data_IF_533970434632
#
_entry.id   IF_533970434632
#
_cell.length_a   1.000
_cell.length_b   1.000
_cell.length_c   1.000
_cell.angle_alpha   90.00
_cell.angle_beta   90.00
_cell.angle_gamma   90.00
#
_symmetry.space_group_name_H-M   'P 1'
#
loop_
_entity.id
_entity.type
_entity.pdbx_description
1 polymer ?
#
# COMPACT_ATOMS: atom_id res chain seq x y z
N UNK A 1 4.44 -12.84 0.47
CA UNK A 1 4.86 -14.05 1.34
C UNK A 1 5.02 -15.42 0.54
N UNK A 2 3.97 -15.51 -0.29
CA UNK A 2 3.73 -16.81 -1.46
C UNK A 2 4.77 -16.45 -2.24
N UNK A 3 5.08 -15.48 -3.35
CA UNK A 3 6.47 -15.13 -4.07
C UNK A 3 7.77 -15.79 -3.13
N UNK A 4 8.17 -15.47 -2.12
CA UNK A 4 8.93 -15.42 -1.29
C UNK A 4 9.08 -17.24 -1.04
N UNK A 5 7.82 -18.23 -1.04
CA UNK A 5 8.18 -19.48 -0.91
C UNK A 5 8.67 -20.17 -2.36
N UNK A 6 7.59 -19.86 -2.85
CA UNK A 6 7.92 -19.99 -5.18
C UNK A 6 9.62 -20.23 -4.77
N UNK A 7 9.96 -18.74 -4.53
CA UNK A 7 11.42 -18.24 -5.14
C UNK A 7 12.62 -19.28 -4.19
N UNK A 8 12.20 -19.29 -2.66
CA UNK A 8 13.06 -20.22 -2.12
C UNK A 8 12.85 -21.74 -2.35
N UNK A 9 12.02 -22.43 -3.09
CA UNK A 9 11.93 -23.60 -3.86
C UNK A 9 12.31 -23.70 -5.11
N UNK A 10 12.67 -22.35 -5.98
CA UNK A 10 13.20 -22.75 -7.24
C UNK A 10 14.62 -22.48 -7.27
N UNK A 11 15.14 -22.04 -6.13
CA UNK A 11 16.39 -21.65 -5.63
C UNK A 11 17.01 -22.73 -5.30
N UNK A 12 16.40 -23.45 -3.77
CA UNK A 12 16.57 -24.95 -3.32
C UNK A 12 16.80 -25.61 -5.34
N UNK A 13 15.97 -25.94 -5.60
CA UNK A 13 16.23 -26.95 -6.65
C UNK A 13 17.54 -26.51 -7.89
N UNK A 14 17.80 -25.50 -8.24
CA UNK A 14 19.10 -25.03 -8.56
C UNK A 14 20.54 -25.06 -7.64
N UNK A 15 20.07 -25.31 -6.66
CA UNK A 15 21.45 -25.55 -5.79
C UNK A 15 22.03 -23.80 -5.18
N UNK A 16 20.93 -22.96 -5.04
CA UNK A 16 21.24 -21.92 -4.92
C UNK A 16 21.17 -21.33 -3.34
N UNK A 17 21.06 -20.48 -2.58
CA UNK A 17 21.01 -19.93 -1.01
C UNK A 17 19.14 -19.43 -1.06
N UNK A 18 18.95 -21.02 -0.55
CA UNK A 18 17.49 -20.60 -0.75
C UNK A 18 17.07 -19.66 0.36
N UNK A 19 17.67 -19.01 1.77
CA UNK A 19 17.50 -18.46 2.55
C UNK A 19 17.27 -16.83 1.67
N UNK A 20 18.77 -16.94 0.72
CA UNK A 20 18.56 -15.36 0.49
C UNK A 20 17.52 -15.11 -0.64
N UNK A 21 17.47 -16.01 -1.40
CA UNK A 21 16.21 -16.16 -2.77
C UNK A 21 14.67 -15.51 -1.72
N UNK A 22 14.80 -16.17 -0.68
CA UNK A 22 13.26 -15.98 -0.28
C UNK A 22 13.10 -14.73 1.07
N UNK A 23 14.73 -14.36 1.07
CA UNK A 23 14.66 -12.71 1.25
C UNK A 23 14.40 -11.82 0.52
N UNK A 24 15.26 -11.75 -0.24
CA UNK A 24 15.12 -11.33 -1.78
C UNK A 24 13.42 -10.86 -2.19
N UNK A 25 12.38 -12.38 -2.43
CA UNK A 25 11.43 -12.55 -2.90
C UNK A 25 10.07 -11.68 -1.80
N UNK A 26 10.79 -11.68 -0.86
CA UNK A 26 9.76 -11.28 0.82
C UNK A 26 10.11 -9.51 0.17
N UNK A 27 11.33 -9.39 0.28
CA UNK A 27 11.64 -7.39 0.33
C UNK A 27 10.95 -6.82 -1.17
N UNK A 28 10.82 -7.67 -2.51
CA UNK A 28 10.78 -7.43 -4.14
C UNK A 28 10.15 -5.88 -3.58
N UNK A 29 8.97 -6.18 -3.32
CA UNK A 29 7.85 -4.93 -3.27
C UNK A 29 8.23 -4.08 -1.74
N UNK A 30 8.88 -3.77 -1.38
CA UNK A 30 8.62 -3.00 0.04
C UNK A 30 8.52 -1.79 -0.39
N UNK A 31 8.98 -1.40 -1.29
CA UNK A 31 8.96 -0.14 -2.07
C UNK A 31 7.88 0.76 -2.33
N UNK A 32 6.59 -0.50 -2.34
CA UNK A 32 5.13 0.28 -2.35
C UNK A 32 4.53 0.64 -1.27
N UNK A 33 5.51 0.54 -0.05
CA UNK A 33 4.73 0.62 1.66
C UNK A 33 5.52 2.13 1.78
N UNK A 34 6.52 2.33 0.68
CA UNK A 34 7.00 3.75 0.98
C UNK A 34 5.66 5.12 0.22
N UNK A 35 5.64 6.32 1.04
CA UNK A 35 4.78 6.91 0.67
C UNK A 35 4.84 7.79 -0.97
N UNK A 36 3.92 8.00 -1.70
CA UNK A 36 4.13 8.54 -3.01
C UNK A 36 4.66 9.74 -3.14
N UNK A 37 5.54 10.85 -2.15
CA UNK A 37 5.91 11.70 -2.86
C UNK A 37 6.92 11.47 -2.58
N UNK A 38 7.85 10.08 -2.29
CA UNK A 38 9.05 9.81 -3.02
C UNK A 38 8.55 9.18 -4.55
N UNK A 39 9.73 9.89 -6.00
CA UNK A 39 9.76 9.65 -7.21
C UNK A 39 10.48 8.69 -7.40
N UNK A 40 9.85 8.13 -8.31
CA UNK A 40 10.75 6.78 -8.72
C UNK A 40 10.01 5.49 -8.95
N UNK A 41 10.46 4.35 -9.26
CA UNK A 41 9.76 3.04 -9.28
C UNK A 41 10.14 2.42 -7.84
N UNK A 42 8.97 1.62 -7.08
CA UNK A 42 8.75 0.73 -6.19
C UNK A 42 10.24 0.01 -6.23
N UNK A 43 10.84 -0.55 -7.38
CA UNK A 43 11.97 -1.50 -7.39
C UNK A 43 13.17 -0.39 -6.90
N UNK A 44 12.94 0.68 -7.35
CA UNK A 44 14.50 1.26 -6.82
C UNK A 44 14.20 1.95 -5.58
N UNK A 45 13.39 2.14 -5.34
CA UNK A 45 13.41 2.93 -3.45
C UNK A 45 13.10 1.52 -2.71
N UNK A 46 12.70 0.79 -3.05
CA UNK A 46 12.39 -0.85 -2.01
C UNK A 46 13.96 -1.07 -2.01
N UNK A 47 14.62 -0.84 -3.06
CA UNK A 47 16.53 -1.32 -3.28
C UNK A 47 17.27 -0.43 -2.22
N UNK A 48 17.05 1.17 -2.14
CA UNK A 48 17.29 1.96 -1.65
C UNK A 48 17.15 1.69 -0.04
N UNK A 49 15.89 1.53 0.29
CA UNK A 49 15.54 1.00 1.85
C UNK A 49 16.53 -0.17 2.33
N UNK A 50 16.27 -1.43 1.31
CA UNK A 50 17.16 -2.33 1.62
C UNK A 50 18.07 -2.15 2.19
N UNK A 51 18.95 -1.59 1.14
CA UNK A 51 20.39 -1.02 1.43
C UNK A 51 20.34 -0.33 2.47
N UNK A 52 20.03 0.62 2.96
CA UNK A 52 19.88 1.75 4.10
C UNK A 52 19.42 0.90 5.38
N UNK A 53 18.72 -0.40 5.62
CA UNK A 53 18.79 -1.42 6.71
C UNK A 53 19.03 -2.37 6.45
N UNK A 54 20.90 -2.65 5.66
CA UNK A 54 21.68 -3.35 6.10
C UNK A 54 21.51 -4.81 5.08
N UNK A 55 20.56 -4.61 4.49
CA UNK A 55 20.49 -5.72 3.34
C UNK A 55 21.89 -6.12 2.39
N UNK A 56 22.26 -7.42 2.06
CA UNK A 56 23.80 -7.54 1.26
C UNK A 56 23.09 -7.11 -0.05
N UNK A 57 24.28 -6.63 -1.16
CA UNK A 57 24.40 -6.15 -2.08
C UNK A 57 23.77 -7.01 -3.31
N UNK A 58 23.46 -8.50 -3.02
CA UNK A 58 22.64 -9.26 -3.92
C UNK A 58 21.75 -9.12 -3.63
N UNK A 59 21.00 -8.67 -2.35
CA UNK A 59 19.36 -9.15 -2.61
C UNK A 59 18.94 -7.67 -3.01
N UNK A 60 19.62 -6.94 -2.70
CA UNK A 60 19.44 -4.90 -2.92
C UNK A 60 19.48 -4.97 -4.29
N UNK A 61 20.01 -5.61 -4.92
CA UNK A 61 20.43 -5.43 -6.43
C UNK A 61 18.83 -6.65 -7.18
N UNK A 62 18.64 -8.02 -6.15
CA UNK A 62 17.69 -8.51 -6.80
C UNK A 62 16.39 -7.55 -6.49
N UNK A 63 15.87 -6.80 -5.50
CA UNK A 63 15.06 -5.96 -5.69
C UNK A 63 14.61 -4.89 -6.60
N UNK A 64 15.89 -3.96 -7.03
CA UNK A 64 16.12 -3.16 -7.71
C UNK A 64 15.85 -3.35 -9.14
N UNK A 65 16.10 -4.74 -9.36
CA UNK A 65 16.07 -5.51 -10.74
C UNK A 65 15.29 -5.87 -11.13
N UNK A 66 14.05 -6.43 -10.27
CA UNK A 66 12.55 -7.42 -10.31
C UNK A 66 12.21 -7.03 -11.50
N UNK A 67 11.76 -5.71 -11.97
CA UNK A 67 11.38 -5.18 -13.05
C UNK A 67 12.60 -4.56 -14.22
N UNK A 68 13.58 -4.87 -14.60
CA UNK A 68 14.55 -4.69 -15.27
C UNK A 68 15.11 -3.54 -15.01
N UNK A 69 14.51 -2.44 -14.08
CA UNK A 69 15.04 -1.33 -14.08
C UNK A 69 16.47 -0.75 -13.91
N UNK A 70 17.00 -1.52 -13.57
CA UNK A 70 18.57 -2.13 -13.70
C UNK A 70 19.28 -3.04 -14.08
N UNK A 71 20.39 -3.54 -14.59
CA UNK A 71 20.80 -5.11 -14.93
C UNK A 71 20.78 -5.54 -13.64
N UNK A 72 20.56 -7.40 -13.90
CA UNK A 72 20.77 -8.12 -13.11
C UNK A 72 22.33 -8.32 -12.96
N UNK A 73 22.78 -8.59 -11.49
CA UNK A 73 24.00 -8.96 -11.43
C UNK A 73 24.32 -9.95 -10.64
N UNK A 74 23.12 -10.63 -10.53
CA UNK A 74 22.89 -12.18 -10.63
C UNK A 74 21.74 -12.80 -10.55
N UNK A 75 21.75 -13.97 -10.49
CA UNK A 75 20.25 -15.44 -10.89
C UNK A 75 19.14 -14.81 -9.59
N UNK A 76 19.71 -14.62 -8.77
CA UNK A 76 18.95 -13.96 -7.51
C UNK A 76 17.60 -13.01 -8.33
N UNK A 77 17.75 -12.00 -9.14
CA UNK A 77 17.14 -11.20 -9.74
C UNK A 77 15.76 -11.80 -10.48
N UNK A 78 16.44 -12.35 -11.59
CA UNK A 78 15.23 -13.04 -12.36
C UNK A 78 14.87 -14.44 -11.71
N UNK A 79 14.98 -14.84 -10.98
CA UNK A 79 14.50 -15.35 -10.20
C UNK A 79 13.34 -15.33 -8.96
N UNK A 80 13.31 -14.07 -8.53
CA UNK A 80 12.40 -13.28 -7.78
C UNK A 80 11.45 -13.19 -8.57
N UNK A 81 11.81 -12.05 -10.20
CA UNK A 81 10.56 -12.10 -10.89
C UNK A 81 9.97 -13.14 -11.44
N UNK A 82 10.37 -13.82 -11.49
CA UNK A 82 9.78 -15.37 -12.20
C UNK A 82 8.53 -15.96 -10.89
N UNK A 83 9.66 -16.28 -9.82
CA UNK A 83 8.81 -15.94 -8.66
C UNK A 83 6.87 -15.48 -8.27
N UNK A 84 7.84 -13.94 -8.47
CA UNK A 84 6.57 -12.90 -8.27
C UNK A 84 5.27 -13.27 -9.68
N UNK A 85 6.17 -13.06 -11.02
CA UNK A 85 4.63 -13.29 -12.33
C UNK A 85 4.19 -14.96 -11.62
N UNK A 86 4.70 -15.74 -11.38
CA UNK A 86 3.90 -17.36 -11.10
C UNK A 86 3.24 -17.24 -9.71
N UNK A 87 3.43 -16.19 -8.78
CA UNK A 87 2.14 -16.13 -7.58
C UNK A 87 1.33 -15.30 -8.05
N UNK A 88 1.29 -14.17 -9.02
CA UNK A 88 0.84 -13.27 -10.14
C UNK A 88 -0.64 -14.53 -10.79
N UNK A 89 -0.35 -15.01 -11.48
CA UNK A 89 -0.42 -16.08 -12.27
C UNK A 89 -1.59 -17.45 -12.07
N UNK A 90 -1.66 -17.44 -10.47
CA UNK A 90 -2.00 -18.82 -10.03
C UNK A 90 -3.60 -18.24 -9.98
N UNK A 91 -4.52 -19.10 -10.25
CA UNK A 91 -5.79 -19.25 -10.20
C UNK A 91 -6.73 -18.88 -8.83
N UNK A 92 -7.64 -17.22 -9.40
CA UNK A 92 -7.55 -16.75 -7.95
C UNK A 92 -7.22 -15.24 -7.37
N UNK A 93 -5.47 -15.31 -7.99
CA UNK A 93 -4.44 -14.24 -7.20
C UNK A 93 -5.03 -13.32 -7.78
N UNK A 94 -5.43 -12.91 -8.57
CA UNK A 94 -6.63 -11.12 -8.84
C UNK A 94 -7.90 -10.99 -8.36
N UNK A 95 -8.54 -12.10 -7.79
CA UNK A 95 -9.69 -11.65 -7.25
C UNK A 95 -9.79 -11.66 -5.88
N UNK A 96 -8.62 -12.24 -5.28
CA UNK A 96 -8.00 -12.30 -3.80
C UNK A 96 -7.46 -10.56 -3.13
N UNK A 97 -7.10 -10.64 -4.41
CA UNK A 97 -6.64 -8.98 -4.49
C UNK A 97 -7.45 -8.09 -4.48
N UNK A 98 -8.25 -8.19 -5.01
CA UNK A 98 -9.73 -7.38 -5.47
C UNK A 98 -10.54 -7.21 -3.99
N UNK A 99 -10.97 -8.64 -3.48
CA UNK A 99 -11.46 -8.89 -2.42
C UNK A 99 -11.10 -8.14 -1.48
N UNK A 100 -9.56 -8.26 -0.93
CA UNK A 100 -9.29 -7.49 -0.01
C UNK A 100 -9.22 -6.03 -0.07
N UNK A 101 -9.16 -5.17 -1.24
CA UNK A 101 -9.06 -4.10 -1.64
C UNK A 101 -10.94 -3.41 -1.18
N UNK A 102 -11.52 -3.94 -1.50
CA UNK A 102 -12.72 -3.78 -1.65
C UNK A 102 -13.05 -3.79 0.33
N UNK A 103 -12.44 -4.90 0.48
CA UNK A 103 -12.73 -5.18 2.15
C UNK A 103 -11.83 -3.67 2.94
N UNK A 104 -11.14 -3.42 2.52
CA UNK A 104 -10.01 -2.43 2.88
C UNK A 104 -11.07 -0.98 2.74
N UNK A 105 -11.51 -0.65 2.01
CA UNK A 105 -12.86 0.69 1.44
C UNK A 105 -13.62 0.59 2.19
N UNK A 106 -14.62 -0.42 2.27
CA UNK A 106 -15.45 -0.88 3.14
C UNK A 106 -15.02 -0.44 4.81
N UNK A 107 -14.33 -0.90 5.38
CA UNK A 107 -13.50 -0.58 6.40
C UNK A 107 -13.04 0.70 7.15
N UNK A 108 -12.73 1.14 5.90
CA UNK A 108 -12.35 2.93 6.14
C UNK A 108 -13.82 3.77 6.60
N UNK A 109 -14.85 3.40 4.99
CA UNK A 109 -16.27 4.06 5.08
C UNK A 109 -16.09 3.52 6.42
N UNK A 110 -16.66 2.29 7.02
CA UNK A 110 -17.21 2.16 8.42
C UNK A 110 -16.78 2.76 9.51
N UNK A 111 -15.24 2.52 9.12
CA UNK A 111 -15.07 3.50 10.96
C UNK A 111 -15.25 5.00 10.84
N UNK A 112 -15.64 5.91 9.51
CA UNK A 112 -15.43 7.21 9.17
C UNK A 112 -17.13 7.12 9.40
N UNK A 113 -17.66 6.61 8.97
CA UNK A 113 -19.56 6.78 9.69
C UNK A 113 -19.63 6.88 10.90
N UNK A 114 -18.88 6.17 11.59
CA UNK A 114 -19.20 6.10 13.17
C UNK A 114 -19.29 6.68 14.02
N UNK A 115 -18.50 8.22 13.49
CA UNK A 115 -18.48 9.52 14.06
C UNK A 115 -19.88 10.51 13.65
N UNK A 116 -20.29 10.82 14.71
CA UNK A 116 -21.31 11.71 14.92
C UNK A 116 -21.25 12.77 14.17
N UNK A 117 -21.62 13.25 13.20
CA UNK A 117 -22.02 14.63 12.34
C UNK A 117 -21.22 14.28 10.94
N UNK A 118 -20.67 13.00 10.82
CA UNK A 118 -20.06 12.75 9.43
C UNK A 118 -21.81 12.31 8.44
N UNK A 119 -21.69 12.84 7.37
CA UNK A 119 -22.69 12.42 6.47
C UNK A 119 -22.25 11.30 5.26
N UNK A 120 -21.55 11.24 4.95
CA UNK A 120 -21.06 10.68 3.57
C UNK A 120 -19.30 10.67 3.87
N UNK A 121 -18.51 9.26 3.58
CA UNK A 121 -17.57 9.38 3.55
C UNK A 121 -17.30 8.72 1.91
N UNK A 122 -16.19 9.10 1.64
CA UNK A 122 -15.75 8.18 0.03
C UNK A 122 -14.05 7.68 0.61
N UNK A 123 -13.87 6.59 0.19
CA UNK A 123 -12.19 5.69 0.37
C UNK A 123 -11.65 7.01 -1.14
N UNK A 124 -11.13 6.85 -1.30
CA UNK A 124 -10.38 7.45 -3.12
C UNK A 124 -8.82 7.24 -2.82
N UNK A 125 -7.95 7.18 -4.29
CA UNK A 125 -7.03 6.91 -4.52
C UNK A 125 -6.35 5.74 -3.76
N UNK A 126 -7.15 4.47 -4.31
CA UNK A 126 -6.95 3.21 -4.04
C UNK A 126 -7.24 3.11 -2.39
N UNK A 127 -7.78 3.85 -1.59
CA UNK A 127 -8.08 3.94 -0.38
C UNK A 127 -6.42 4.40 0.48
N UNK A 128 -6.01 5.49 -0.27
CA UNK A 128 -4.93 6.28 0.48
C UNK A 128 -5.00 7.59 1.03
N UNK A 129 -6.30 8.13 0.45
CA UNK A 129 -7.41 9.11 0.90
C UNK A 129 -8.63 8.84 0.92
N UNK A 130 -8.90 9.07 2.30
CA UNK A 130 -10.25 9.52 2.62
C UNK A 130 -10.79 10.59 3.18
N UNK A 131 -12.22 10.77 2.07
CA UNK A 131 -12.61 12.04 2.36
C UNK A 131 -14.08 12.35 2.84
N UNK A 132 -14.35 13.13 4.04
CA UNK A 132 -15.46 12.72 5.07
C UNK A 132 -16.17 14.09 5.11
N UNK A 133 -17.48 14.06 4.02
CA UNK A 133 -18.51 14.92 4.44
C UNK A 133 -19.08 15.10 5.76
N UNK A 134 -19.03 16.33 6.54
CA UNK A 134 -19.65 16.67 7.84
C UNK A 134 -20.84 17.45 7.53
N UNK A 135 -21.66 17.76 8.65
CA UNK A 135 -23.24 18.35 8.50
C UNK A 135 -22.87 19.30 8.93
N UNK A 136 -22.14 20.97 8.02
CA UNK A 136 -22.05 22.29 8.57
C UNK A 136 -23.18 22.31 9.75
N UNK A 137 -23.94 22.23 9.85
CA UNK A 137 -24.82 22.68 10.85
C UNK A 137 -25.06 22.13 12.21
N UNK A 138 -24.08 20.81 12.13
CA UNK A 138 -23.57 20.03 13.51
C UNK A 138 -22.40 19.90 14.01
N UNK A 139 -21.12 20.31 12.84
CA UNK A 139 -20.19 20.66 13.42
C UNK A 139 -19.10 22.05 13.26
N UNK A 140 -18.58 22.37 13.65
CA UNK A 140 -17.52 23.94 13.33
C UNK A 140 -16.32 23.26 13.04
N UNK A 141 -15.83 24.11 12.61
CA UNK A 141 -14.44 23.78 12.12
C UNK A 141 -13.42 23.56 12.86
N UNK A 142 -13.53 23.81 14.45
CA UNK A 142 -13.13 23.30 15.45
C UNK A 142 -12.86 22.15 15.75
N UNK A 143 -14.19 21.31 15.44
CA UNK A 143 -14.82 20.16 15.57
C UNK A 143 -14.19 19.21 14.45
N UNK A 144 -14.44 20.04 13.28
CA UNK A 144 -13.79 19.27 11.99
C UNK A 144 -12.26 18.54 12.30
N UNK A 145 -11.75 19.43 12.70
CA UNK A 145 -10.58 19.78 13.11
C UNK A 145 -9.90 18.36 13.64
N UNK A 146 -10.49 18.49 14.75
CA UNK A 146 -10.54 17.11 16.46
C UNK A 146 -11.20 16.11 15.21
N UNK A 147 -11.95 16.02 14.47
CA UNK A 147 -12.40 14.76 14.06
C UNK A 147 -11.34 14.50 12.94
N UNK A 148 -10.98 14.94 12.27
CA UNK A 148 -9.99 14.38 11.49
C UNK A 148 -8.44 13.33 12.12
N UNK A 149 -8.42 14.41 13.14
CA UNK A 149 -7.29 13.72 14.29
C UNK A 149 -7.72 12.53 14.98
N UNK A 150 -8.53 12.44 15.67
CA UNK A 150 -9.51 11.28 16.17
C UNK A 150 -9.77 10.31 14.69
N UNK A 151 -10.31 10.60 14.12
CA UNK A 151 -10.25 9.39 12.95
C UNK A 151 -9.35 8.50 12.08
N UNK A 152 -8.22 9.70 12.05
CA UNK A 152 -7.09 9.29 11.69
C UNK A 152 -6.20 8.27 12.70
N UNK A 153 -6.59 8.67 13.99
CA UNK A 153 -5.93 7.46 15.34
C UNK A 153 -6.77 6.08 15.39
N UNK A 154 -8.31 6.35 14.85
CA UNK A 154 -8.90 5.23 15.16
C UNK A 154 -8.56 4.40 14.33
N UNK A 155 -8.62 4.56 12.77
CA UNK A 155 -7.48 4.04 11.60
C UNK A 155 -6.53 3.30 12.10
N UNK A 156 -5.35 4.26 12.67
CA UNK A 156 -3.98 3.88 13.18
C UNK A 156 -4.32 2.63 13.91
N UNK A 157 -5.11 2.83 14.34
CA UNK A 157 -5.33 1.54 15.67
C UNK A 157 -6.53 -0.17 15.62
N UNK A 158 -7.21 0.39 14.48
CA UNK A 158 -8.09 -0.81 14.14
C UNK A 158 -7.73 -1.56 12.80
N UNK A 159 -6.94 -1.01 11.86
CA UNK A 159 -6.93 -1.73 10.14
C UNK A 159 -5.29 -1.72 10.28
N UNK A 160 -4.51 -2.76 9.55
CA UNK A 160 -3.66 -2.96 9.51
C UNK A 160 -3.16 -2.10 7.88
N UNK A 161 -2.56 -1.48 7.14
CA UNK A 161 -2.44 -0.51 6.18
C UNK A 161 -0.94 -0.46 5.61
N UNK A 162 -0.75 -0.51 4.09
CA UNK A 162 0.55 -0.05 3.79
C UNK A 162 0.98 1.59 3.73
N UNK A 163 2.05 2.06 4.17
CA UNK A 163 2.13 3.09 4.40
C UNK A 163 1.03 4.17 5.01
N UNK A 164 0.77 5.54 4.34
CA UNK A 164 0.07 6.54 5.19
C UNK A 164 -1.28 6.45 4.47
N UNK A 165 -2.40 7.31 5.57
CA UNK A 165 -3.98 7.48 4.86
C UNK A 165 -4.21 8.49 5.28
N UNK A 166 -4.32 9.11 3.98
CA UNK A 166 -4.57 11.01 3.90
C UNK A 166 -6.38 11.17 4.43
N UNK A 167 -6.94 11.70 5.75
CA UNK A 167 -7.93 12.06 6.36
C UNK A 167 -8.56 13.05 6.42
N UNK A 168 -9.40 13.45 5.10
CA UNK A 168 -10.00 15.12 4.84
C UNK A 168 -11.38 14.86 5.54
N UNK A 169 -11.34 16.06 6.58
CA UNK A 169 -12.65 16.58 6.72
C UNK A 169 -13.24 17.56 5.64
N UNK A 170 -14.00 17.71 5.02
CA UNK A 170 -14.49 18.60 4.87
C UNK A 170 -15.98 18.80 4.96
N UNK A 171 -15.84 20.47 5.64
CA UNK A 171 -17.18 21.30 5.98
C UNK A 171 -17.69 21.87 4.92
N UNK A 172 -18.88 21.54 4.26
CA UNK A 172 -18.90 22.95 2.84
C UNK A 172 -20.84 23.22 3.40
N UNK A 173 -20.63 24.71 3.11
CA UNK A 173 -21.93 25.28 2.78
C UNK A 173 -22.01 25.73 1.67
N UNK A 174 -23.67 25.06 0.89
CA UNK A 174 -23.57 25.77 -0.25
C UNK A 174 -25.06 26.62 -0.73
N UNK A 175 -25.07 27.35 -1.65
CA UNK A 175 -26.06 28.49 -1.75
C UNK A 175 -26.36 28.50 -2.98
N UNK A 176 -27.64 28.12 -3.19
CA UNK A 176 -27.75 28.42 -4.89
C UNK A 176 -28.99 29.28 -5.19
N UNK A 177 -28.94 30.18 -6.43
CA UNK A 177 -30.11 30.45 -7.14
C UNK A 177 -29.77 30.29 -8.52
N UNK A 178 -31.00 31.01 -9.01
CA UNK A 178 -31.31 30.55 -10.67
C UNK A 178 -31.18 32.02 -10.99
N UNK A 179 -30.41 32.22 -12.29
CA UNK A 179 -30.75 33.60 -13.00
C UNK A 179 -31.84 33.34 -14.01
N UNK A 180 -32.49 33.90 -14.26
CA UNK A 180 -33.49 33.58 -15.00
C UNK A 180 -34.14 34.79 -16.41
#
# INVERSE_FOLDING_TARGET
IEAAFICGMMASELGLNEKQARRAALLHDIGKAVDHEVEGSHAIIGAELARKYGESPKIVNAIAAHHEDVKAETILAPLVDAADALSGARPGARREMMESYVRRLEELERITNSFKGVEKSYAVQAGREIRIMVQHEIVSDDEASRMARDIARKIETEMTYPGQIKVTVIREMRSVDYAK
#
